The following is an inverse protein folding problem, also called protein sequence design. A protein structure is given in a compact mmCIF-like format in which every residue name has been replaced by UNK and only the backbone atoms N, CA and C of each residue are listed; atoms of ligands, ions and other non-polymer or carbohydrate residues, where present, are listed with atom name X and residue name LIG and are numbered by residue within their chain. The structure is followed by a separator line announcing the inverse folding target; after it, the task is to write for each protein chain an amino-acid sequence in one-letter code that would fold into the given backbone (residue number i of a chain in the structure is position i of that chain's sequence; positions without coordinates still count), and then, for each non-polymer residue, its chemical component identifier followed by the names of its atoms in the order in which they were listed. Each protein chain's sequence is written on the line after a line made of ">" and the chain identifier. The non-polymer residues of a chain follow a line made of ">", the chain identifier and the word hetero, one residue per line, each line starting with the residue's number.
data_IF_473538542823
#
_entry.id   IF_473538542823
#
_cell.length_a   1.000
_cell.length_b   1.000
_cell.length_c   1.000
_cell.angle_alpha   90.00
_cell.angle_beta   90.00
_cell.angle_gamma   90.00
#
_symmetry.space_group_name_H-M   'P 1'
#
loop_
_entity.id
_entity.type
_entity.pdbx_description
1 polymer ?
#
# COMPACT_ATOMS: atom_id res chain seq x y z
N UNK A 1 19.09 -5.80 -52.05
CA UNK A 1 19.15 -5.46 -50.55
C UNK A 1 18.22 -5.46 -49.77
N UNK A 2 18.08 -6.81 -48.95
CA UNK A 2 17.34 -7.30 -48.39
C UNK A 2 17.26 -6.70 -46.55
N UNK A 3 18.37 -6.59 -46.35
CA UNK A 3 18.86 -6.60 -45.05
C UNK A 3 18.38 -5.30 -44.22
N UNK A 4 17.91 -4.18 -44.55
CA UNK A 4 17.48 -3.11 -43.57
C UNK A 4 16.22 -3.37 -43.11
N UNK A 5 15.17 -4.18 -44.02
CA UNK A 5 14.41 -4.36 -43.20
C UNK A 5 13.94 -5.49 -42.06
N UNK A 6 15.08 -6.78 -42.12
CA UNK A 6 15.15 -7.74 -41.07
C UNK A 6 15.54 -6.41 -39.84
N UNK A 7 16.26 -6.17 -40.26
CA UNK A 7 17.10 -4.66 -38.61
C UNK A 7 15.72 -4.15 -38.10
N UNK A 8 14.99 -3.56 -38.88
CA UNK A 8 13.76 -2.66 -38.67
C UNK A 8 12.59 -3.76 -37.77
N UNK A 9 12.77 -5.03 -38.30
CA UNK A 9 11.72 -5.92 -37.43
C UNK A 9 12.24 -6.51 -36.46
N UNK A 10 13.66 -6.68 -36.21
CA UNK A 10 14.08 -7.02 -34.73
C UNK A 10 13.69 -6.00 -34.02
N UNK A 11 14.34 -4.99 -34.38
CA UNK A 11 13.73 -3.46 -33.20
C UNK A 11 12.45 -3.43 -32.24
N UNK A 12 11.68 -3.49 -33.41
CA UNK A 12 10.53 -3.38 -33.21
C UNK A 12 9.95 -4.65 -32.39
N UNK A 13 10.37 -5.60 -32.36
CA UNK A 13 10.33 -6.81 -31.51
C UNK A 13 10.71 -6.87 -29.95
N UNK A 14 12.05 -6.39 -29.96
CA UNK A 14 12.60 -5.83 -29.10
C UNK A 14 11.59 -4.97 -28.32
N UNK A 15 11.22 -3.83 -28.39
CA UNK A 15 10.55 -2.67 -27.98
C UNK A 15 9.21 -3.36 -27.44
N UNK A 16 8.58 -4.29 -28.12
CA UNK A 16 7.48 -4.87 -27.49
C UNK A 16 7.04 -5.47 -26.45
N UNK A 17 8.69 -6.76 -26.58
CA UNK A 17 9.03 -7.15 -25.06
C UNK A 17 9.35 -6.58 -23.81
N UNK A 18 9.74 -5.42 -23.99
CA UNK A 18 9.64 -4.48 -22.85
C UNK A 18 8.45 -3.96 -22.03
N UNK A 19 7.50 -3.93 -22.90
CA UNK A 19 6.46 -3.50 -22.30
C UNK A 19 5.59 -4.63 -21.39
N UNK A 20 6.29 -5.71 -22.26
CA UNK A 20 5.24 -7.18 -21.08
C UNK A 20 6.01 -8.10 -19.69
N UNK A 21 7.41 -7.14 -19.99
CA UNK A 21 7.96 -7.23 -18.79
C UNK A 21 7.91 -6.46 -17.34
N UNK A 22 6.59 -5.11 -17.88
CA UNK A 22 6.37 -4.64 -16.85
C UNK A 22 5.16 -5.14 -15.98
N UNK A 23 4.10 -5.49 -16.97
CA UNK A 23 3.25 -5.96 -16.54
C UNK A 23 3.40 -7.64 -15.42
N UNK A 24 4.70 -7.75 -15.42
CA UNK A 24 4.52 -8.87 -14.30
C UNK A 24 5.83 -8.90 -13.16
N UNK A 25 6.00 -7.25 -13.21
CA UNK A 25 7.11 -6.65 -12.17
C UNK A 25 6.22 -5.46 -11.63
N UNK A 26 4.49 -5.94 -11.54
CA UNK A 26 3.93 -5.65 -10.26
C UNK A 26 3.55 -6.69 -9.24
N UNK A 27 4.94 -7.08 -9.14
CA UNK A 27 4.77 -7.75 -7.79
C UNK A 27 4.76 -5.49 -7.02
N UNK A 28 3.26 -5.29 -6.72
CA UNK A 28 3.24 -4.38 -6.15
C UNK A 28 4.49 -4.38 -5.29
N UNK A 29 5.24 -3.31 -4.87
CA UNK A 29 6.17 -2.65 -4.03
C UNK A 29 4.84 -2.54 -3.09
N UNK A 30 4.87 -3.16 -2.18
CA UNK A 30 4.11 -2.99 -1.14
C UNK A 30 5.07 -2.34 -0.33
N UNK A 31 5.82 -1.10 -0.82
CA UNK A 31 5.32 -0.06 0.08
C UNK A 31 4.51 0.21 -0.05
N UNK A 32 3.52 -0.27 1.20
CA UNK A 32 3.50 -0.08 2.73
C UNK A 32 4.26 0.88 2.83
N UNK A 33 3.65 2.15 2.22
CA UNK A 33 4.11 3.71 2.38
C UNK A 33 3.68 3.08 3.71
N UNK A 34 4.54 3.53 4.74
CA UNK A 34 4.42 3.67 6.06
C UNK A 34 3.49 4.65 6.30
N UNK A 35 1.96 4.49 6.18
CA UNK A 35 1.37 5.14 6.49
C UNK A 35 1.74 6.11 8.32
N UNK A 36 1.96 6.91 7.93
CA UNK A 36 2.85 7.62 9.15
C UNK A 36 1.84 7.21 10.59
N UNK A 37 2.46 6.13 11.36
CA UNK A 37 1.68 5.99 12.71
C UNK A 37 1.84 6.40 13.54
N UNK A 38 2.68 8.14 13.28
CA UNK A 38 3.05 9.21 13.71
C UNK A 38 2.04 9.65 15.30
N UNK A 39 1.06 8.97 14.78
CA UNK A 39 -0.25 9.34 16.29
C UNK A 39 -0.53 8.28 16.74
N UNK A 40 -1.00 8.08 17.53
CA UNK A 40 -0.95 7.19 18.82
C UNK A 40 -2.84 7.76 19.18
N UNK A 41 -4.06 7.09 19.40
CA UNK A 41 -5.12 7.83 19.77
C UNK A 41 -4.79 8.52 21.20
N UNK A 42 -5.26 9.73 21.69
CA UNK A 42 -5.37 10.14 23.03
C UNK A 42 -6.41 9.42 23.66
N UNK A 43 -6.67 10.23 24.71
CA UNK A 43 -8.15 9.36 25.71
C UNK A 43 -8.94 10.09 25.34
N UNK A 44 -10.23 9.62 25.14
CA UNK A 44 -11.47 9.79 24.62
C UNK A 44 -11.06 10.14 22.75
N UNK A 45 -10.47 9.51 22.29
CA UNK A 45 -10.80 9.52 20.73
C UNK A 45 -10.93 8.06 20.17
N UNK A 46 -11.43 8.27 19.21
CA UNK A 46 -12.21 7.00 18.48
C UNK A 46 -10.75 5.83 18.19
N UNK A 47 -10.79 4.31 18.47
CA UNK A 47 -9.56 3.65 18.05
C UNK A 47 -10.12 2.76 17.06
N UNK A 48 -10.82 2.90 16.22
CA UNK A 48 -11.03 1.83 14.93
C UNK A 48 -10.11 1.61 14.42
N UNK A 49 -9.61 2.07 13.93
CA UNK A 49 -8.25 2.23 12.94
C UNK A 49 -6.82 2.45 13.33
N UNK A 50 -6.97 2.70 14.36
CA UNK A 50 -5.80 3.48 15.38
C UNK A 50 -5.62 2.86 16.86
N UNK A 51 -4.67 2.80 17.20
CA UNK A 51 -3.87 2.31 18.22
C UNK A 51 -4.16 3.44 19.70
N UNK A 52 -4.39 2.86 20.59
CA UNK A 52 -4.44 3.91 21.54
C UNK A 52 -2.80 4.38 22.32
N UNK A 53 -2.66 5.46 22.62
CA UNK A 53 -1.37 5.63 23.47
C UNK A 53 -1.10 4.66 24.62
N UNK A 54 -0.11 4.81 25.07
CA UNK A 54 0.20 4.65 26.19
C UNK A 54 -0.37 4.41 27.34
N UNK A 55 -0.47 3.76 28.34
CA UNK A 55 -1.57 3.36 29.36
C UNK A 55 -3.20 3.45 29.06
N UNK A 56 -3.35 3.90 27.98
CA UNK A 56 -4.34 3.45 27.19
C UNK A 56 -5.34 2.48 26.79
N UNK A 57 -6.47 1.70 26.49
CA UNK A 57 -6.79 0.78 25.72
C UNK A 57 -8.27 1.14 25.30
N UNK A 58 -8.11 0.80 23.90
CA UNK A 58 -9.64 1.08 23.50
C UNK A 58 -10.90 0.25 23.86
N UNK A 59 -11.68 0.53 24.85
CA UNK A 59 -13.08 0.10 25.25
C UNK A 59 -14.08 0.81 24.37
N UNK A 60 -14.77 -0.51 23.94
CA UNK A 60 -16.34 -0.29 22.56
C UNK A 60 -17.25 -0.19 23.58
N UNK A 61 -18.48 -0.01 22.87
CA UNK A 61 -20.11 0.23 23.60
C UNK A 61 -20.36 -0.98 23.19
N UNK A 62 -21.68 -1.48 23.99
CA UNK A 62 -22.05 -2.88 23.74
C UNK A 62 -22.55 -3.23 22.16
N UNK A 63 -22.83 -2.47 21.38
CA UNK A 63 -22.92 -2.31 20.08
C UNK A 63 -21.70 -2.31 19.49
N UNK A 64 -20.36 -2.08 19.81
CA UNK A 64 -19.18 -2.35 18.71
C UNK A 64 -19.02 -1.12 18.17
N UNK A 65 -20.28 -0.34 17.89
CA UNK A 65 -20.09 0.82 16.96
C UNK A 65 -19.49 1.89 17.42
N UNK A 66 -18.90 2.55 18.69
CA UNK A 66 -18.39 3.19 19.25
C UNK A 66 -17.15 3.00 19.84
N UNK A 67 -16.08 2.78 19.39
CA UNK A 67 -14.55 2.70 20.41
C UNK A 67 -14.13 3.75 20.34
N UNK A 68 -13.42 3.90 21.78
CA UNK A 68 -12.50 5.33 22.21
C UNK A 68 -11.59 4.57 22.95
N UNK A 69 -10.86 5.30 23.27
CA UNK A 69 -8.93 5.27 23.99
C UNK A 69 -9.75 5.55 25.46
N UNK A 70 -9.81 4.54 26.58
CA UNK A 70 -9.60 4.66 28.03
C UNK A 70 -8.64 4.34 28.55
N UNK A 71 -8.56 5.08 30.38
CA UNK A 71 -7.54 4.47 30.74
C UNK A 71 -7.73 2.70 30.97
N UNK A 72 -6.48 2.13 31.18
CA UNK A 72 -6.61 1.05 31.46
C UNK A 72 -7.76 -0.29 32.27
#
# INVERSE_FOLDING_TARGET
>A
MKIPILLGLCISGILLLSILHVSNAEEVNSQEVPQERGYCAEKGIKCNDIHCCSNLVCKCDSSRSNCVCRKK
#
